data_IF_621190512845
#
_entry.id   IF_621190512845
#
_cell.length_a   1.000
_cell.length_b   1.000
_cell.length_c   1.000
_cell.angle_alpha   90.00
_cell.angle_beta   90.00
_cell.angle_gamma   90.00
#
_symmetry.space_group_name_H-M   'P 1'
#
loop_
_entity.id
_entity.type
_entity.pdbx_description
1 polymer ?
#
# COMPACT_ATOMS: atom_id res chain seq x y z
N UNK A 1 46.93 13.32 -62.69
CA UNK A 1 45.92 12.33 -62.26
C UNK A 1 44.94 12.64 -60.86
N UNK A 2 44.07 12.97 -61.24
CA UNK A 2 42.77 12.57 -61.17
C UNK A 2 41.84 12.65 -60.06
N UNK A 3 41.15 13.84 -60.23
CA UNK A 3 39.37 13.54 -59.80
C UNK A 3 39.40 13.35 -58.51
N UNK A 4 38.17 14.23 -57.94
CA UNK A 4 36.73 14.16 -58.15
C UNK A 4 36.04 15.17 -57.43
N UNK A 5 35.25 16.02 -58.02
CA UNK A 5 33.84 16.90 -57.39
C UNK A 5 33.14 16.39 -57.07
N UNK A 6 33.13 17.69 -56.02
CA UNK A 6 31.36 17.70 -55.19
C UNK A 6 30.63 19.05 -56.00
N UNK A 7 29.88 18.74 -56.81
CA UNK A 7 29.01 20.24 -57.45
C UNK A 7 27.58 19.87 -56.27
N UNK A 8 27.02 20.34 -56.12
CA UNK A 8 26.46 21.46 -56.83
C UNK A 8 25.69 22.48 -55.21
N UNK A 9 24.96 24.30 -55.92
CA UNK A 9 24.44 24.79 -54.92
C UNK A 9 23.09 25.00 -55.29
N UNK A 10 22.03 25.72 -54.45
CA UNK A 10 21.22 27.20 -54.72
C UNK A 10 19.95 26.95 -53.45
N UNK A 11 20.02 28.44 -52.89
CA UNK A 11 19.57 28.89 -52.42
C UNK A 11 18.77 30.09 -53.14
N UNK A 12 17.36 29.94 -53.74
CA UNK A 12 16.63 31.23 -53.81
C UNK A 12 15.37 30.71 -54.07
N UNK A 13 14.31 31.45 -53.33
CA UNK A 13 12.91 32.13 -53.53
C UNK A 13 12.80 32.62 -52.18
N UNK A 14 12.49 34.33 -53.04
CA UNK A 14 11.80 35.27 -52.56
C UNK A 14 10.42 35.17 -52.87
N UNK A 15 9.37 35.57 -52.10
CA UNK A 15 8.48 36.57 -52.57
C UNK A 15 7.47 37.05 -51.33
N UNK A 16 7.39 38.41 -51.06
CA UNK A 16 6.81 39.05 -50.49
C UNK A 16 5.45 39.33 -51.06
N UNK A 17 4.16 39.30 -49.89
CA UNK A 17 2.77 40.34 -50.56
C UNK A 17 1.91 40.59 -48.89
N UNK A 18 1.89 41.65 -48.82
CA UNK A 18 1.48 42.55 -47.40
C UNK A 18 -0.36 42.55 -47.94
N UNK A 19 -1.42 43.13 -47.27
CA UNK A 19 -2.33 43.85 -47.33
C UNK A 19 -3.78 43.49 -46.53
N UNK A 20 -3.85 44.09 -45.31
CA UNK A 20 -4.96 44.99 -45.13
C UNK A 20 -6.57 43.75 -45.54
N UNK A 21 -6.58 44.36 -43.79
CA UNK A 21 -8.81 44.13 -43.52
C UNK A 21 -9.98 43.86 -43.60
N UNK A 22 -10.52 43.96 -42.45
CA UNK A 22 -12.27 44.23 -42.44
C UNK A 22 -12.99 43.10 -42.17
N UNK A 23 -14.02 43.03 -41.53
CA UNK A 23 -15.35 42.71 -41.13
C UNK A 23 -16.08 41.12 -40.62
N UNK A 24 -16.11 41.59 -39.13
CA UNK A 24 -17.60 40.80 -38.86
C UNK A 24 -18.36 39.62 -39.73
N UNK A 25 -18.92 38.26 -39.24
CA UNK A 25 -20.33 38.26 -38.81
C UNK A 25 -20.09 36.65 -38.22
N UNK A 26 -21.18 36.68 -37.00
CA UNK A 26 -21.80 35.31 -36.24
C UNK A 26 -22.12 34.03 -37.19
N UNK A 27 -21.86 33.10 -36.90
CA UNK A 27 -22.04 31.92 -36.93
C UNK A 27 -21.84 30.50 -36.14
N UNK A 28 -23.00 30.46 -35.26
CA UNK A 28 -23.13 29.53 -33.49
C UNK A 28 -22.87 28.31 -34.28
N UNK A 29 -21.84 27.58 -34.30
CA UNK A 29 -21.70 26.11 -34.32
C UNK A 29 -21.36 25.82 -32.45
N UNK A 30 -22.08 25.68 -31.86
CA UNK A 30 -21.86 24.64 -30.16
C UNK A 30 -20.80 23.42 -31.22
N UNK A 31 -19.84 23.13 -30.95
CA UNK A 31 -19.05 22.60 -30.97
C UNK A 31 -18.97 21.96 -29.60
N UNK A 32 -19.58 20.85 -29.41
CA UNK A 32 -19.97 20.12 -28.04
C UNK A 32 -18.53 19.86 -27.97
N UNK A 33 -17.78 20.45 -26.49
CA UNK A 33 -16.75 19.75 -26.05
C UNK A 33 -17.27 18.46 -25.85
N UNK A 34 -15.99 17.32 -25.82
CA UNK A 34 -15.93 16.17 -25.75
C UNK A 34 -15.62 15.93 -24.25
N UNK A 35 -16.91 15.71 -23.59
CA UNK A 35 -16.52 14.99 -22.32
C UNK A 35 -15.20 14.77 -21.96
N UNK A 36 -14.25 15.05 -20.41
CA UNK A 36 -13.46 14.57 -20.13
C UNK A 36 -13.42 12.69 -20.21
N UNK A 37 -12.39 12.52 -21.20
CA UNK A 37 -11.65 10.78 -21.27
C UNK A 37 -11.58 10.15 -20.01
N UNK A 38 -12.04 9.46 -19.46
CA UNK A 38 -11.85 8.55 -18.44
C UNK A 38 -10.00 8.04 -18.74
N UNK A 39 -9.03 9.21 -18.02
CA UNK A 39 -7.64 8.65 -18.50
C UNK A 39 -7.34 7.36 -18.14
N UNK A 40 -7.51 5.79 -18.90
CA UNK A 40 -7.05 4.90 -18.18
C UNK A 40 -5.81 4.89 -18.80
N UNK A 41 -4.50 4.92 -18.11
CA UNK A 41 -3.15 5.01 -18.29
C UNK A 41 -2.76 3.41 -19.06
N UNK A 42 -1.96 3.31 -20.43
CA UNK A 42 -2.09 2.23 -21.04
C UNK A 42 -1.20 1.05 -19.99
N UNK A 43 -1.94 -0.26 -20.31
CA UNK A 43 -1.90 -1.10 -19.48
C UNK A 43 -0.34 -1.67 -19.71
N UNK A 44 -0.06 -1.43 -20.82
CA UNK A 44 1.69 -1.41 -21.15
C UNK A 44 2.57 -0.32 -20.42
N UNK A 45 2.20 0.52 -20.55
CA UNK A 45 2.99 1.53 -18.86
C UNK A 45 2.60 0.82 -17.90
N UNK A 46 1.77 0.83 -17.03
CA UNK A 46 2.04 0.48 -15.81
C UNK A 46 2.83 -1.18 -15.71
N UNK A 47 2.89 -2.04 -16.28
CA UNK A 47 3.36 -3.38 -16.66
C UNK A 47 5.40 -2.57 -16.80
N UNK A 48 5.36 -1.79 -17.54
CA UNK A 48 6.86 -0.76 -17.55
C UNK A 48 7.30 -0.59 -16.55
N UNK A 49 6.69 0.11 -15.65
CA UNK A 49 6.70 1.15 -14.70
C UNK A 49 6.74 0.34 -13.27
N UNK A 50 5.76 -0.54 -13.50
CA UNK A 50 5.67 -2.03 -11.92
C UNK A 50 7.18 -2.72 -12.25
N UNK A 51 7.43 -3.15 -13.45
CA UNK A 51 8.81 -3.86 -13.48
C UNK A 51 10.28 -2.99 -13.29
N UNK A 52 10.06 -1.34 -13.78
CA UNK A 52 11.26 -1.22 -13.21
C UNK A 52 11.26 -0.01 -11.58
N UNK A 53 10.38 -0.37 -10.76
CA UNK A 53 10.11 0.09 -9.94
C UNK A 53 10.05 -1.33 -8.68
N UNK A 54 9.96 -2.56 -9.08
CA UNK A 54 10.62 -4.19 -8.42
C UNK A 54 11.82 -4.30 -8.94
N UNK A 55 12.70 -3.56 -9.80
CA UNK A 55 14.00 -3.70 -10.07
C UNK A 55 15.09 -2.87 -9.22
N UNK A 56 14.04 -1.28 -8.56
CA UNK A 56 14.38 -0.50 -7.97
C UNK A 56 14.55 -1.15 -6.17
N UNK A 57 13.49 -1.61 -6.44
CA UNK A 57 12.86 -2.17 -4.64
C UNK A 57 14.15 -3.55 -4.67
N UNK A 58 14.40 -4.40 -5.61
CA UNK A 58 15.35 -5.91 -5.41
C UNK A 58 16.77 -4.76 -5.11
N UNK A 59 17.01 -3.56 -6.05
CA UNK A 59 18.33 -3.16 -5.71
C UNK A 59 18.93 -2.71 -3.96
N UNK A 60 17.18 -2.07 -3.73
CA UNK A 60 17.36 -1.74 -2.24
C UNK A 60 17.74 -2.59 -0.81
N UNK A 61 16.94 -3.48 -1.28
CA UNK A 61 16.64 -4.83 -0.55
C UNK A 61 17.73 -5.41 -0.46
N UNK A 62 18.88 -5.53 -1.77
CA UNK A 62 20.32 -6.20 -1.67
C UNK A 62 21.46 -4.78 -0.83
N UNK A 63 21.29 -3.73 -1.02
CA UNK A 63 21.86 -2.45 0.07
C UNK A 63 21.36 -2.95 1.34
N UNK A 64 20.35 -2.97 1.70
CA UNK A 64 20.02 -3.27 3.12
C UNK A 64 20.76 -4.71 3.63
N UNK A 65 20.64 -5.67 2.78
CA UNK A 65 20.77 -6.68 3.08
C UNK A 65 22.83 -6.36 3.39
N UNK A 66 23.44 -5.96 2.71
CA UNK A 66 24.56 -5.94 2.82
C UNK A 66 25.07 -4.81 4.05
N UNK A 67 24.66 -4.28 4.60
CA UNK A 67 24.75 -3.08 5.80
C UNK A 67 24.06 -4.60 6.78
N UNK A 68 23.17 -4.77 6.89
CA UNK A 68 22.96 -6.29 8.04
C UNK A 68 23.75 -6.99 8.04
N UNK A 69 24.18 -7.37 7.04
CA UNK A 69 25.59 -8.54 7.24
C UNK A 69 26.65 -7.49 8.13
N UNK A 70 27.19 -6.24 8.03
CA UNK A 70 28.24 -5.75 8.56
C UNK A 70 27.58 -5.34 10.12
N UNK A 71 26.36 -5.12 10.71
CA UNK A 71 26.09 -5.32 11.67
C UNK A 71 26.39 -6.73 12.30
N UNK A 72 25.93 -7.96 11.98
CA UNK A 72 26.13 -9.01 12.10
C UNK A 72 27.53 -9.67 12.63
N UNK A 73 28.83 -9.14 11.44
CA UNK A 73 29.68 -9.12 11.31
C UNK A 73 30.54 -8.61 13.26
N UNK A 74 29.95 -7.59 13.30
CA UNK A 74 30.17 -7.18 14.64
C UNK A 74 29.41 -7.59 15.86
N UNK A 75 28.67 -8.83 15.50
CA UNK A 75 27.60 -9.09 16.72
C UNK A 75 26.87 -8.09 17.22
N UNK A 76 26.20 -7.28 16.49
CA UNK A 76 25.17 -5.93 16.70
C UNK A 76 24.22 -6.17 15.59
N UNK A 77 23.34 -5.33 16.26
CA UNK A 77 21.56 -4.96 16.04
C UNK A 77 21.66 -3.61 15.82
N UNK A 78 20.27 -3.21 15.45
CA UNK A 78 19.89 -1.78 15.25
C UNK A 78 19.70 -1.17 16.97
N UNK A 79 19.47 -1.99 17.87
CA UNK A 79 19.34 -1.25 19.39
C UNK A 79 20.57 -1.39 20.19
N UNK A 80 21.74 -2.52 19.79
CA UNK A 80 22.87 -2.70 20.86
C UNK A 80 23.43 -1.52 21.04
N UNK A 81 23.84 -1.24 22.90
CA UNK A 81 24.45 -0.08 23.23
C UNK A 81 25.90 -0.17 22.44
N UNK A 82 26.78 0.83 22.24
CA UNK A 82 27.64 1.08 21.55
C UNK A 82 28.57 1.37 22.45
N UNK A 83 28.37 1.92 23.74
CA UNK A 83 29.02 2.39 24.59
C UNK A 83 29.02 1.31 25.95
N UNK A 84 30.42 0.91 26.66
CA UNK A 84 30.97 0.42 27.42
C UNK A 84 30.12 0.44 28.81
N UNK A 85 30.58 -0.05 29.64
CA UNK A 85 30.10 0.48 31.52
C UNK A 85 30.85 2.04 32.16
N UNK A 86 31.78 2.43 31.32
CA UNK A 86 32.47 3.49 31.53
C UNK A 86 32.20 4.66 31.15
N UNK A 87 31.31 4.81 30.37
CA UNK A 87 30.41 5.77 28.82
C UNK A 87 32.18 5.80 27.60
N UNK A 88 32.82 5.07 27.72
CA UNK A 88 33.24 4.95 26.35
C UNK A 88 32.93 4.20 25.28
N UNK A 89 33.11 4.28 23.90
CA UNK A 89 33.09 3.64 22.78
C UNK A 89 33.99 2.39 22.93
N UNK A 90 32.95 1.01 22.67
CA UNK A 90 33.07 -0.24 22.99
C UNK A 90 34.61 -0.55 21.94
N UNK A 91 35.66 -1.27 22.50
CA UNK A 91 36.74 -1.23 21.65
C UNK A 91 36.67 -2.94 20.86
N UNK A 92 35.67 -3.34 21.27
CA UNK A 92 35.49 -5.13 21.04
C UNK A 92 34.73 -4.73 19.50
N UNK A 93 34.04 -3.71 19.49
CA UNK A 93 32.91 -3.28 18.19
C UNK A 93 33.71 -2.10 16.99
N UNK A 94 33.71 -1.95 16.22
CA UNK A 94 33.68 -0.80 14.83
C UNK A 94 32.56 0.25 15.16
N UNK A 95 32.54 0.91 16.23
CA UNK A 95 31.58 1.85 16.42
C UNK A 95 30.81 2.59 15.58
N UNK A 96 32.27 3.35 14.74
CA UNK A 96 31.86 3.92 13.58
C UNK A 96 31.38 3.53 12.65
N UNK A 97 31.61 2.16 11.80
CA UNK A 97 31.35 1.82 10.84
C UNK A 97 29.48 0.74 11.34
N UNK A 98 29.71 0.50 12.58
CA UNK A 98 28.34 -0.12 13.30
C UNK A 98 27.24 1.49 12.95
N UNK A 99 27.19 2.51 13.72
CA UNK A 99 27.05 3.64 13.49
C UNK A 99 26.38 4.08 11.72
N UNK A 100 27.34 3.57 11.39
CA UNK A 100 26.95 3.89 9.59
C UNK A 100 26.20 2.99 8.68
N UNK A 101 26.67 2.08 9.68
CA UNK A 101 25.69 1.13 8.65
C UNK A 101 24.42 1.23 9.44
N UNK A 102 23.88 1.51 10.57
CA UNK A 102 22.41 2.04 11.05
C UNK A 102 21.91 2.92 10.22
N UNK A 103 22.19 3.97 10.24
CA UNK A 103 21.96 5.60 9.66
C UNK A 103 21.34 4.72 8.20
N UNK A 104 22.24 4.20 7.49
CA UNK A 104 22.26 3.86 6.03
C UNK A 104 20.76 2.45 6.16
N UNK A 105 20.50 1.76 7.21
CA UNK A 105 19.61 0.57 7.18
C UNK A 105 18.20 1.08 7.39
N UNK A 106 18.20 2.90 8.67
CA UNK A 106 17.16 3.16 8.60
C UNK A 106 16.65 4.34 7.40
N UNK A 107 17.79 4.64 6.77
CA UNK A 107 17.42 5.49 5.36
C UNK A 107 16.82 4.78 4.37
N UNK A 108 17.52 3.42 3.56
CA UNK A 108 16.80 2.69 3.45
C UNK A 108 15.27 1.77 3.46
N UNK A 109 15.43 1.20 4.56
CA UNK A 109 14.11 1.19 5.08
C UNK A 109 12.85 2.01 5.06
N UNK A 110 13.51 3.15 5.06
CA UNK A 110 12.22 4.29 4.52
C UNK A 110 11.81 4.17 2.78
N UNK A 111 13.30 4.40 2.24
CA UNK A 111 13.26 4.54 1.07
C UNK A 111 12.54 3.19 0.31
N UNK A 112 12.41 2.27 1.24
CA UNK A 112 11.81 0.68 0.64
C UNK A 112 10.27 1.05 0.76
N UNK A 113 9.94 1.54 2.36
CA UNK A 113 8.34 1.63 2.33
C UNK A 113 8.05 2.60 1.27
N UNK A 114 8.79 3.95 1.09
CA UNK A 114 8.14 4.55 -0.32
C UNK A 114 8.27 3.81 -1.56
N UNK A 115 9.02 3.36 -1.90
CA UNK A 115 8.88 2.15 -3.16
C UNK A 115 7.97 1.41 -3.37
N UNK A 116 7.49 0.48 -2.18
CA UNK A 116 6.42 -0.45 -1.51
C UNK A 116 4.65 0.40 -1.74
N UNK A 117 5.01 1.70 -1.09
CA UNK A 117 3.67 2.31 -1.60
C UNK A 117 3.45 2.45 -3.11
N UNK A 118 4.48 2.74 -3.90
CA UNK A 118 4.27 3.17 -5.03
C UNK A 118 3.86 1.95 -5.98
N UNK A 119 3.93 1.26 -6.02
CA UNK A 119 4.15 -0.14 -6.03
C UNK A 119 2.16 -0.96 -6.25
N UNK A 120 2.20 -0.53 -4.49
CA UNK A 120 0.61 -0.69 -4.60
C UNK A 120 -0.39 0.09 -5.27
N UNK A 121 0.11 1.65 -5.63
CA UNK A 121 -0.75 2.58 -5.79
C UNK A 121 -0.41 2.06 -7.69
N UNK A 122 0.38 1.82 -7.93
CA UNK A 122 -0.09 1.68 -9.92
C UNK A 122 -0.24 0.06 -9.84
N UNK A 123 -0.54 -0.96 -9.21
CA UNK A 123 -1.15 -1.90 -9.25
C UNK A 123 -2.39 -1.60 -8.72
N UNK A 124 -3.30 -0.87 -7.65
CA UNK A 124 -4.01 -0.55 -7.77
C UNK A 124 -4.86 0.40 -8.89
N UNK A 125 -3.57 1.09 -9.82
CA UNK A 125 -4.71 1.71 -11.08
C UNK A 125 -4.37 0.73 -11.70
N UNK A 126 -3.92 -0.01 -12.29
CA UNK A 126 -4.18 -0.97 -13.13
C UNK A 126 -5.21 -2.09 -13.10
N UNK A 127 -5.83 -2.07 -12.06
CA UNK A 127 -6.90 -3.18 -11.93
C UNK A 127 -7.45 -2.59 -12.16
N UNK A 128 -9.11 -3.42 -13.33
CA UNK A 128 -9.69 -2.53 -13.62
C UNK A 128 -10.46 -2.45 -12.17
N UNK A 129 -10.93 -0.62 -11.86
CA UNK A 129 -11.80 -0.34 -10.96
C UNK A 129 -13.09 -1.20 -10.56
N UNK A 130 -13.53 -2.14 -9.44
CA UNK A 130 -14.67 -2.53 -8.97
C UNK A 130 -14.99 -1.51 -8.18
N UNK A 131 -16.39 -0.11 -8.84
CA UNK A 131 -16.39 0.66 -8.28
C UNK A 131 -17.48 0.12 -6.70
N UNK A 132 -16.15 0.74 -5.69
CA UNK A 132 -16.64 1.05 -4.51
C UNK A 132 -16.34 2.55 -3.86
N UNK A 133 -17.39 3.30 -3.71
CA UNK A 133 -17.41 4.52 -3.83
C UNK A 133 -16.23 5.26 -2.76
N UNK A 134 -15.36 6.32 -3.54
CA UNK A 134 -14.76 7.39 -2.64
C UNK A 134 -14.83 7.61 -1.20
N UNK A 135 -13.87 7.48 -0.53
CA UNK A 135 -13.66 9.01 0.22
C UNK A 135 -12.40 9.14 0.59
N UNK A 136 -11.96 10.30 -0.39
CA UNK A 136 -10.76 11.35 -0.40
C UNK A 136 -10.90 11.88 0.95
N UNK A 137 -9.64 12.17 2.01
CA UNK A 137 -9.71 13.25 2.76
C UNK A 137 -7.98 13.15 3.13
N UNK A 138 -7.46 14.09 2.92
CA UNK A 138 -6.52 14.49 3.05
C UNK A 138 -6.30 15.72 4.28
N UNK A 139 -6.10 15.27 5.55
CA UNK A 139 -4.73 16.40 6.03
C UNK A 139 -4.52 16.58 7.54
N UNK A 140 -3.17 16.51 8.20
CA UNK A 140 -2.80 16.79 9.44
C UNK A 140 -2.83 15.74 10.43
N UNK A 141 -1.84 16.01 11.23
CA UNK A 141 -0.70 16.05 12.10
C UNK A 141 0.18 15.28 12.62
N UNK A 142 1.34 15.27 12.40
CA UNK A 142 2.42 15.06 13.56
C UNK A 142 3.28 13.70 14.08
N UNK A 143 4.13 13.24 13.90
CA UNK A 143 4.80 12.49 13.87
C UNK A 143 5.52 12.41 15.36
N UNK A 144 4.80 11.93 16.42
CA UNK A 144 5.40 11.40 17.63
C UNK A 144 5.09 10.20 17.45
N UNK A 145 7.18 9.78 17.82
CA UNK A 145 7.34 8.31 17.95
C UNK A 145 7.08 8.06 19.59
N UNK A 146 5.72 7.09 19.73
CA UNK A 146 5.76 6.00 20.75
C UNK A 146 4.31 5.55 20.39
N UNK A 147 3.65 5.19 19.08
CA UNK A 147 2.56 4.43 19.44
C UNK A 147 2.71 3.86 18.74
N UNK A 148 3.02 2.08 18.72
CA UNK A 148 2.20 0.95 17.68
C UNK A 148 0.98 1.70 17.02
N UNK A 149 0.96 1.49 15.56
CA UNK A 149 -0.33 2.42 15.04
C UNK A 149 -1.35 0.95 14.88
N UNK A 150 -1.66 0.65 15.99
CA UNK A 150 -2.16 -0.52 16.03
C UNK A 150 -3.64 -0.63 15.28
N UNK A 151 -3.85 -1.71 14.30
CA UNK A 151 -5.34 -1.36 13.42
C UNK A 151 -6.28 -1.28 14.77
N UNK A 152 -7.11 -0.28 14.43
CA UNK A 152 -8.61 -0.11 15.45
C UNK A 152 -9.11 -1.57 15.18
N UNK A 153 -10.22 -1.93 16.74
CA UNK A 153 -11.07 -3.07 16.67
C UNK A 153 -12.28 -1.96 16.58
N UNK A 154 -13.14 -2.71 15.45
CA UNK A 154 -14.44 -2.51 14.77
C UNK A 154 -15.54 -3.45 15.75
N UNK A 155 -15.16 -4.37 16.04
CA UNK A 155 -16.19 -5.21 17.01
C UNK A 155 -15.42 -5.88 18.10
N UNK A 156 -16.15 -6.13 19.57
CA UNK A 156 -15.98 -6.98 20.54
C UNK A 156 -16.50 -8.30 20.23
N UNK A 157 -15.98 -9.04 20.87
CA UNK A 157 -16.89 -10.78 20.89
C UNK A 157 -17.57 -10.57 22.14
N UNK A 158 -19.16 -10.44 22.42
CA UNK A 158 -19.49 -10.69 23.40
C UNK A 158 -19.64 -11.60 23.95
N UNK A 159 -20.31 -13.19 22.87
CA UNK A 159 -20.38 -14.38 23.48
C UNK A 159 -20.47 -15.22 22.35
N UNK A 160 -19.80 -16.47 22.31
CA UNK A 160 -19.60 -17.38 21.50
C UNK A 160 -20.55 -18.63 21.53
N UNK A 161 -21.29 -19.34 20.49
CA UNK A 161 -21.66 -20.85 20.89
C UNK A 161 -21.00 -21.73 20.86
N UNK A 162 -21.22 -22.58 21.77
CA UNK A 162 -20.47 -23.77 22.33
C UNK A 162 -20.67 -25.08 20.40
N UNK A 163 -19.59 -25.52 19.73
CA UNK A 163 -20.00 -25.93 18.08
C UNK A 163 -20.06 -25.16 17.24
N UNK A 164 -19.65 -24.06 17.18
CA UNK A 164 -20.01 -22.96 16.25
C UNK A 164 -19.14 -22.52 15.66
N UNK A 165 -19.01 -22.10 14.50
CA UNK A 165 -17.01 -21.86 13.68
C UNK A 165 -16.58 -21.20 14.40
N UNK A 166 -16.86 -19.76 15.04
CA UNK A 166 -16.15 -19.29 15.86
C UNK A 166 -15.36 -19.82 17.18
N UNK A 167 -16.07 -20.90 17.48
CA UNK A 167 -15.85 -21.54 19.02
C UNK A 167 -14.46 -22.50 18.17
N UNK A 168 -14.98 -23.13 16.88
CA UNK A 168 -13.89 -23.72 16.26
C UNK A 168 -12.52 -22.89 15.65
N UNK A 169 -13.12 -22.01 15.00
CA UNK A 169 -11.84 -20.76 15.16
C UNK A 169 -10.93 -20.46 16.36
N UNK A 170 -11.79 -21.10 17.58
CA UNK A 170 -10.92 -21.04 18.86
C UNK A 170 -10.83 -18.82 19.27
N UNK A 171 -11.88 -18.74 18.70
CA UNK A 171 -12.70 -16.80 18.93
C UNK A 171 -13.10 -16.98 20.74
N UNK A 172 -12.14 -16.29 21.14
CA UNK A 172 -12.76 -16.15 22.46
C UNK A 172 -13.81 -14.91 23.26
N UNK A 173 -14.22 -14.94 24.13
CA UNK A 173 -15.42 -13.70 25.10
C UNK A 173 -14.14 -12.38 24.64
N UNK A 174 -14.52 -11.65 24.89
CA UNK A 174 -13.82 -10.12 25.21
C UNK A 174 -12.65 -10.42 23.95
N UNK A 175 -12.53 -10.72 22.60
CA UNK A 175 -11.65 -10.51 21.95
C UNK A 175 -12.28 -9.26 20.79
N UNK A 176 -11.19 -8.66 20.59
CA UNK A 176 -11.46 -7.09 19.81
C UNK A 176 -11.20 -7.50 18.29
N UNK A 177 -11.84 -7.50 17.82
CA UNK A 177 -12.52 -7.90 15.92
C UNK A 177 -11.64 -6.71 15.35
N UNK A 178 -10.35 -7.33 14.45
CA UNK A 178 -9.35 -6.16 13.61
C UNK A 178 -10.21 -6.00 12.08
N UNK A 179 -10.02 -7.02 12.10
CA UNK A 179 -10.23 -7.34 10.46
C UNK A 179 -11.19 -9.07 10.42
N UNK A 180 -11.95 -9.30 9.00
CA UNK A 180 -12.53 -10.35 9.05
C UNK A 180 -12.43 -10.14 7.47
N UNK A 181 -11.92 -11.43 6.68
CA UNK A 181 -11.43 -10.99 5.00
C UNK A 181 -10.41 -9.80 4.87
N UNK A 182 -11.28 -9.61 3.78
CA UNK A 182 -11.24 -8.14 3.51
C UNK A 182 -12.11 -6.75 4.23
N UNK A 183 -12.43 -7.05 5.25
CA UNK A 183 -13.40 -6.16 6.03
C UNK A 183 -12.58 -5.78 7.51
N UNK A 184 -12.42 -4.64 7.70
CA UNK A 184 -11.62 -4.13 8.41
C UNK A 184 -12.95 -2.18 9.61
N UNK A 185 -11.82 -1.95 10.38
CA UNK A 185 -13.02 -0.79 10.82
C UNK A 185 -13.22 0.40 10.23
N UNK A 186 -12.93 0.29 8.97
CA UNK A 186 -13.17 1.44 7.67
C UNK A 186 -14.50 0.88 6.77
N UNK A 187 -14.54 -0.38 6.99
CA UNK A 187 -15.59 -0.69 5.90
C UNK A 187 -16.57 -1.68 6.19
N UNK A 188 -16.45 -2.48 7.76
CA UNK A 188 -17.47 -3.03 7.90
C UNK A 188 -19.30 -2.26 8.01
N UNK A 189 -19.47 -1.38 7.90
CA UNK A 189 -20.50 -0.60 7.69
C UNK A 189 -21.88 -1.02 8.72
N UNK A 190 -21.31 -1.13 9.91
CA UNK A 190 -22.08 -1.21 10.95
C UNK A 190 -22.31 -2.84 11.15
N UNK A 191 -21.14 -4.10 11.01
CA UNK A 191 -21.30 -5.38 10.77
C UNK A 191 -22.19 -6.04 9.44
N UNK A 192 -22.84 -5.41 8.98
CA UNK A 192 -23.46 -5.52 7.45
C UNK A 192 -22.62 -6.14 6.84
N UNK A 193 -21.33 -5.14 6.64
CA UNK A 193 -21.18 -6.17 5.07
C UNK A 193 -20.01 -7.40 5.55
N UNK A 194 -20.07 -7.44 7.56
CA UNK A 194 -19.58 -8.80 7.96
C UNK A 194 -20.74 -9.89 7.56
N UNK A 195 -21.93 -9.89 7.87
CA UNK A 195 -23.15 -10.57 7.53
C UNK A 195 -23.46 -10.86 6.09
N UNK A 196 -22.78 -9.94 5.16
CA UNK A 196 -23.21 -10.30 3.79
C UNK A 196 -21.83 -10.99 3.41
N UNK A 197 -20.41 -10.37 3.12
CA UNK A 197 -19.41 -11.37 3.45
C UNK A 197 -19.68 -13.07 4.14
N UNK A 198 -20.06 -13.36 4.92
CA UNK A 198 -20.09 -14.64 5.90
C UNK A 198 -21.17 -15.35 4.97
N UNK A 199 -22.44 -14.75 4.45
CA UNK A 199 -23.53 -15.29 3.99
C UNK A 199 -22.66 -15.66 2.33
N UNK A 200 -22.04 -14.87 2.00
CA UNK A 200 -21.29 -15.00 0.16
C UNK A 200 -20.29 -16.08 0.53
N UNK A 201 -19.51 -16.33 1.77
CA UNK A 201 -18.39 -16.96 1.73
C UNK A 201 -18.78 -18.63 2.82
N UNK A 202 -19.86 -19.18 2.48
CA UNK A 202 -20.64 -20.36 3.08
C UNK A 202 -19.29 -21.58 3.13
N UNK A 203 -18.76 -22.44 3.87
CA UNK A 203 -17.89 -23.20 3.83
C UNK A 203 -16.75 -23.05 2.59
N UNK A 204 -16.22 -21.86 3.30
CA UNK A 204 -14.96 -21.03 2.66
C UNK A 204 -14.34 -20.71 3.68
N UNK A 205 -12.70 -20.88 3.49
CA UNK A 205 -11.93 -20.10 5.36
C UNK A 205 -12.22 -18.93 4.84
N UNK A 206 -12.24 -18.35 5.63
CA UNK A 206 -12.13 -16.72 5.90
C UNK A 206 -10.91 -16.19 7.31
N UNK A 207 -9.76 -15.56 6.62
CA UNK A 207 -9.43 -14.91 7.66
C UNK A 207 -9.45 -13.93 8.80
N UNK A 208 -9.08 -14.24 9.75
CA UNK A 208 -9.20 -13.17 10.66
C UNK A 208 -8.55 -12.52 11.59
N UNK A 209 -8.52 -11.45 11.76
CA UNK A 209 -7.60 -10.77 12.86
C UNK A 209 -8.21 -10.24 13.80
N UNK A 210 -7.96 -10.64 14.86
CA UNK A 210 -8.18 -10.72 16.47
C UNK A 210 -7.62 -9.66 17.51
N UNK A 211 -7.54 -8.71 18.20
CA UNK A 211 -6.72 -8.60 19.70
C UNK A 211 -7.33 -9.11 20.76
N UNK A 212 -6.30 -9.93 21.24
CA UNK A 212 -6.35 -10.33 22.42
C UNK A 212 -5.13 -10.32 23.75
N UNK A 213 -5.67 -9.58 24.76
CA UNK A 213 -4.83 -9.36 25.97
C UNK A 213 -3.19 -8.89 25.32
N UNK A 214 -3.99 -7.63 24.57
CA UNK A 214 -2.53 -6.58 23.47
C UNK A 214 -1.86 -7.72 22.88
N UNK A 215 -2.39 -8.78 22.68
CA UNK A 215 -1.43 -9.41 20.85
C UNK A 215 -2.72 -9.73 20.01
N UNK A 216 -1.79 -9.36 18.78
CA UNK A 216 -3.26 -9.21 17.45
C UNK A 216 -2.79 -10.50 16.85
N UNK A 217 -4.04 -11.29 16.66
CA UNK A 217 -3.67 -12.87 16.41
C UNK A 217 -4.18 -13.01 15.25
N UNK A 218 -3.83 -14.12 14.06
CA UNK A 218 -4.22 -14.38 13.08
C UNK A 218 -5.51 -15.61 13.13
N UNK A 219 -6.54 -15.81 12.99
CA UNK A 219 -7.13 -17.15 12.79
C UNK A 219 -7.83 -17.27 11.63
N UNK A 220 -8.57 -18.63 11.52
CA UNK A 220 -9.11 -19.13 10.49
C UNK A 220 -10.32 -19.47 10.60
N UNK A 221 -11.35 -18.83 10.57
CA UNK A 221 -12.61 -19.27 10.50
C UNK A 221 -13.41 -19.43 8.95
N UNK A 222 -14.53 -20.67 9.52
CA UNK A 222 -15.00 -21.73 8.26
C UNK A 222 -16.28 -21.06 8.45
N UNK A 223 -17.26 -20.39 8.18
CA UNK A 223 -18.56 -20.25 8.18
C UNK A 223 -19.56 -21.57 7.81
N UNK A 224 -20.28 -21.64 8.78
CA UNK A 224 -21.27 -22.89 8.43
C UNK A 224 -22.60 -22.92 8.70
N UNK A 225 -23.84 -23.29 7.98
CA UNK A 225 -24.98 -23.52 8.23
C UNK A 225 -25.36 -24.50 9.27
N UNK A 226 -26.18 -24.66 9.78
CA UNK A 226 -26.96 -25.50 10.52
C UNK A 226 -26.04 -26.25 12.04
N UNK A 227 -25.29 -25.53 12.45
CA UNK A 227 -25.00 -25.91 13.58
C UNK A 227 -25.39 -25.65 14.69
N UNK A 228 -27.08 -25.29 14.84
CA UNK A 228 -27.94 -25.82 15.74
C UNK A 228 -28.04 -24.18 17.09
N UNK A 229 -27.41 -22.61 15.64
CA UNK A 229 -27.30 -21.72 16.37
C UNK A 229 -28.36 -20.76 15.28
N UNK A 230 -28.34 -19.35 15.62
CA UNK A 230 -28.58 -18.51 14.54
C UNK A 230 -27.31 -17.86 14.14
N UNK A 231 -27.29 -17.52 12.65
CA UNK A 231 -26.52 -16.90 11.84
C UNK A 231 -25.31 -17.96 11.62
N UNK A 232 -24.22 -17.15 10.62
CA UNK A 232 -23.29 -18.14 9.99
C UNK A 232 -22.14 -17.96 10.88
N UNK A 233 -21.79 -17.14 11.78
CA UNK A 233 -20.60 -17.08 12.42
C UNK A 233 -20.73 -17.75 13.98
N UNK A 234 -21.77 -17.49 14.85
CA UNK A 234 -21.63 -18.19 16.10
C UNK A 234 -21.67 -17.37 16.95
N UNK A 235 -21.08 -16.04 16.40
CA UNK A 235 -20.90 -14.70 17.50
C UNK A 235 -21.81 -13.52 18.02
N UNK A 236 -22.14 -13.23 18.91
CA UNK A 236 -22.80 -12.01 19.27
C UNK A 236 -21.67 -10.93 19.19
N UNK A 237 -21.48 -10.15 18.12
CA UNK A 237 -21.31 -9.13 18.34
C UNK A 237 -21.28 -7.58 19.16
N UNK A 238 -21.14 -6.52 19.71
CA UNK A 238 -21.36 -5.07 19.81
C UNK A 238 -20.46 -4.69 19.22
N UNK A 239 -21.11 -3.42 18.22
CA UNK A 239 -20.21 -2.39 17.75
C UNK A 239 -19.91 -1.54 18.71
N UNK A 240 -18.75 -1.06 18.56
CA UNK A 240 -18.14 0.43 19.19
C UNK A 240 -18.42 0.88 18.09
N UNK A 241 -19.58 2.61 18.74
CA UNK A 241 -19.55 3.40 18.55
C UNK A 241 -18.71 4.44 18.69
#
# INVERSE_FOLDING_TARGET
>A
MSHEQLHEPTANATNVASTTAHHSSSGGVRRASPAPASSKLPTEYVQTELARLSLQRDEVSLRLSTFSSVLMANDCDMTTTLVDRQGFPRADIDVAGVRTARANIIMLRNDLRHLQAQIEQLVLRGLPRRQSPERKSADAIDVDVTTSSRSPAFARINRIFPGGPADAAGIKTDDLLLRIGDIDATNHSSLQAVAALVSTSQDVVLDIRIRRAEHDILLRLVPKTGWGGRGLLGVSTAGRS
#
